data_IF_061778910312
#
_entry.id   IF_061778910312
#
_cell.length_a   1.000
_cell.length_b   1.000
_cell.length_c   1.000
_cell.angle_alpha   90.00
_cell.angle_beta   90.00
_cell.angle_gamma   90.00
#
_symmetry.space_group_name_H-M   'P 1'
#
loop_
_entity.id
_entity.type
_entity.pdbx_description
1 polymer ?
#
# COMPACT_ATOMS: atom_id res chain seq x y z
N UNK A 1 2.04 13.70 13.09
CA UNK A 1 0.49 13.98 13.59
C UNK A 1 -0.45 13.77 13.16
N UNK A 2 -1.35 13.57 13.87
CA UNK A 2 -3.00 13.11 13.41
C UNK A 2 -3.90 14.17 14.19
N UNK A 3 -4.78 14.66 13.05
CA UNK A 3 -6.21 15.42 13.73
C UNK A 3 -7.38 14.94 12.83
N UNK A 4 -8.03 15.30 14.16
CA UNK A 4 -9.30 14.39 14.39
C UNK A 4 -10.84 14.71 14.34
N UNK A 5 -11.91 15.72 13.93
CA UNK A 5 -12.98 16.24 14.31
C UNK A 5 -14.22 15.56 13.00
N UNK A 6 -14.69 15.61 14.38
CA UNK A 6 -16.15 15.12 13.49
C UNK A 6 -17.84 15.61 13.90
N UNK A 7 -18.48 15.57 12.90
CA UNK A 7 -20.10 15.86 12.71
C UNK A 7 -20.60 15.00 12.50
N UNK A 8 -21.74 14.69 13.05
CA UNK A 8 -22.36 13.60 12.47
C UNK A 8 -24.10 13.26 11.89
N UNK A 9 -23.92 13.25 10.37
CA UNK A 9 -25.63 13.20 10.09
C UNK A 9 -26.36 11.98 9.82
N UNK A 10 -26.86 11.19 10.46
CA UNK A 10 -27.35 10.52 10.50
C UNK A 10 -29.07 10.18 9.43
N UNK A 11 -28.93 10.01 8.27
CA UNK A 11 -29.81 10.17 7.63
C UNK A 11 -31.01 9.36 7.18
N UNK A 12 -30.62 8.04 7.83
CA UNK A 12 -31.30 6.97 8.11
C UNK A 12 -31.56 6.27 9.17
N UNK A 13 -33.29 6.22 9.47
CA UNK A 13 -33.20 6.09 10.95
C UNK A 13 -33.08 4.11 11.30
N UNK A 14 -32.80 3.90 12.17
CA UNK A 14 -32.70 2.05 12.32
C UNK A 14 -33.48 1.50 12.12
N UNK A 15 -34.86 2.07 11.98
CA UNK A 15 -36.46 1.41 10.95
C UNK A 15 -36.51 1.11 10.23
N UNK A 16 -36.54 -0.05 9.75
CA UNK A 16 -36.33 -0.17 7.92
C UNK A 16 -37.88 -0.14 7.68
N UNK A 17 -38.74 0.35 8.17
CA UNK A 17 -40.20 0.42 7.57
C UNK A 17 -40.25 1.86 7.28
N UNK A 18 -39.71 2.72 8.28
CA UNK A 18 -39.80 4.19 8.18
C UNK A 18 -38.41 4.77 7.06
N UNK A 19 -37.78 3.74 6.69
CA UNK A 19 -36.32 4.01 5.74
C UNK A 19 -37.02 3.78 4.24
N UNK A 20 -38.06 2.55 4.36
CA UNK A 20 -38.54 2.44 3.28
C UNK A 20 -39.67 3.68 2.40
N UNK A 21 -40.12 4.26 3.11
CA UNK A 21 -40.68 5.87 2.89
C UNK A 21 -40.05 6.64 2.40
N UNK A 22 -38.38 6.81 2.16
CA UNK A 22 -37.56 7.57 1.78
C UNK A 22 -36.76 6.93 0.57
N UNK A 23 -36.50 5.74 0.61
CA UNK A 23 -36.32 4.98 -0.46
C UNK A 23 -37.15 4.64 -1.34
N UNK A 24 -36.50 5.22 -2.76
CA UNK A 24 -37.13 4.37 -3.95
C UNK A 24 -36.60 2.58 -4.43
N UNK A 25 -37.97 2.13 -4.69
CA UNK A 25 -37.53 0.60 -4.87
C UNK A 25 -36.28 0.30 -5.95
N UNK A 26 -35.87 -0.91 -5.15
CA UNK A 26 -34.31 -1.04 -5.87
C UNK A 26 -34.42 -1.65 -7.46
N UNK A 27 -33.51 -1.18 -8.42
CA UNK A 27 -33.58 -1.52 -9.42
C UNK A 27 -33.50 -3.28 -9.57
N UNK A 28 -33.84 -3.75 -10.54
CA UNK A 28 -33.50 -5.43 -10.71
C UNK A 28 -32.36 -5.67 -11.18
N UNK A 29 -31.14 -5.05 -11.58
CA UNK A 29 -30.18 -4.71 -11.91
C UNK A 29 -29.05 -4.03 -11.11
N UNK A 30 -29.38 -4.27 -9.63
CA UNK A 30 -28.83 -3.70 -8.68
C UNK A 30 -27.43 -5.05 -8.34
N UNK A 31 -26.22 -4.24 -8.20
CA UNK A 31 -25.14 -4.88 -8.01
C UNK A 31 -24.57 -4.96 -6.74
N UNK A 32 -25.17 -3.58 -5.68
CA UNK A 32 -25.06 -3.59 -4.79
C UNK A 32 -25.63 -4.64 -3.43
N UNK A 33 -24.81 -4.48 -2.36
CA UNK A 33 -25.16 -5.59 -1.32
C UNK A 33 -25.52 -4.19 -0.19
N UNK A 34 -24.84 -3.52 -0.20
CA UNK A 34 -25.97 -2.37 0.99
C UNK A 34 -26.03 -1.29 0.57
N UNK A 35 -26.60 -0.33 1.66
CA UNK A 35 -27.28 1.26 1.16
C UNK A 35 -26.39 1.53 2.33
N UNK A 36 -25.81 3.12 2.38
CA UNK A 36 -25.44 4.02 3.35
C UNK A 36 -26.67 4.45 4.17
N UNK A 37 -26.34 4.15 5.57
CA UNK A 37 -27.62 4.75 6.14
C UNK A 37 -27.23 5.80 6.86
N UNK A 38 -26.00 6.33 7.47
CA UNK A 38 -25.39 7.28 8.18
C UNK A 38 -23.71 7.82 7.62
N UNK A 39 -23.47 9.12 7.62
CA UNK A 39 -22.45 9.54 7.01
C UNK A 39 -21.67 10.71 8.04
N UNK A 40 -20.62 10.52 8.58
CA UNK A 40 -19.89 10.84 9.66
C UNK A 40 -19.30 12.12 8.83
N UNK A 41 -19.08 13.34 8.85
CA UNK A 41 -18.57 14.54 8.20
C UNK A 41 -17.44 15.03 9.27
N UNK A 42 -15.98 15.51 8.67
CA UNK A 42 -15.34 16.17 9.53
C UNK A 42 -14.08 16.77 9.00
N UNK A 43 -12.76 17.05 9.03
CA UNK A 43 -11.46 17.20 9.26
C UNK A 43 -10.84 15.85 9.16
N UNK A 44 -10.29 15.16 8.25
CA UNK A 44 -9.45 14.50 8.64
C UNK A 44 -7.72 14.48 7.90
N UNK A 45 -6.91 15.09 8.97
CA UNK A 45 -5.27 15.29 8.85
C UNK A 45 -4.24 14.29 9.08
N UNK A 46 -3.82 13.90 8.32
CA UNK A 46 -2.12 13.14 8.87
C UNK A 46 -1.36 13.90 7.85
N UNK A 47 -0.23 14.61 8.78
CA UNK A 47 1.00 15.28 8.33
C UNK A 47 2.29 14.18 9.12
N UNK A 48 2.39 13.94 7.82
CA UNK A 48 4.71 13.38 7.95
C UNK A 48 5.48 14.79 7.92
N UNK A 49 5.65 14.58 9.16
CA UNK A 49 7.08 15.84 9.76
C UNK A 49 8.20 15.15 9.65
N UNK A 50 9.44 15.91 8.90
CA UNK A 50 10.87 15.82 9.46
C UNK A 50 10.89 17.02 10.15
N UNK A 51 11.70 16.09 11.41
CA UNK A 51 12.30 16.88 12.64
C UNK A 51 13.74 16.77 12.34
N UNK A 52 14.12 18.31 12.98
CA UNK A 52 15.56 18.45 12.93
C UNK A 52 16.21 17.03 13.49
N UNK A 53 17.51 16.97 13.42
CA UNK A 53 18.63 15.98 14.24
C UNK A 53 19.45 16.49 15.18
N UNK A 54 18.89 17.33 15.74
CA UNK A 54 19.47 18.35 17.02
C UNK A 54 18.20 17.43 17.83
N UNK A 55 18.77 16.83 18.88
CA UNK A 55 17.90 16.35 19.80
C UNK A 55 17.10 17.82 20.77
N UNK A 56 18.01 18.17 21.20
CA UNK A 56 17.14 19.23 22.03
C UNK A 56 16.03 20.07 21.26
N UNK A 57 16.52 20.55 19.95
CA UNK A 57 15.60 20.99 18.97
C UNK A 57 14.44 20.26 19.07
N UNK A 58 14.34 18.62 18.31
CA UNK A 58 13.63 17.36 18.63
C UNK A 58 12.67 17.27 19.85
N UNK A 59 13.08 17.30 21.10
CA UNK A 59 12.49 17.58 22.33
C UNK A 59 11.23 18.49 22.87
N UNK A 60 11.65 19.98 21.67
CA UNK A 60 11.28 21.35 22.02
C UNK A 60 10.23 21.07 21.38
N UNK A 61 10.28 20.73 20.03
CA UNK A 61 9.17 20.28 18.78
C UNK A 61 8.32 19.45 19.22
N UNK A 62 8.37 18.19 20.19
CA UNK A 62 7.54 17.72 20.61
C UNK A 62 6.59 17.37 21.98
N UNK A 63 7.10 18.32 22.26
CA UNK A 63 6.73 19.15 23.56
C UNK A 63 5.46 20.22 22.80
N UNK A 64 6.05 21.30 21.74
CA UNK A 64 4.99 22.11 21.58
C UNK A 64 3.72 21.24 20.85
N UNK A 65 4.48 19.86 19.54
CA UNK A 65 3.19 19.16 19.20
C UNK A 65 2.37 18.65 19.80
N UNK A 66 2.76 18.11 21.30
CA UNK A 66 1.78 17.77 22.45
C UNK A 66 1.06 18.75 22.81
N UNK A 67 1.23 19.84 22.88
CA UNK A 67 0.72 21.18 23.46
C UNK A 67 -0.60 21.23 22.36
N UNK A 68 -0.33 21.33 21.44
CA UNK A 68 -1.09 21.79 20.03
C UNK A 68 -2.42 20.24 20.13
N UNK A 69 -1.70 19.18 19.97
CA UNK A 69 -2.66 17.93 20.16
C UNK A 69 -3.65 17.94 21.01
N UNK A 70 -3.17 18.28 22.54
CA UNK A 70 -3.96 18.37 23.62
C UNK A 70 -5.37 19.46 23.58
N UNK A 71 -4.76 20.89 23.58
CA UNK A 71 -5.42 22.01 23.03
C UNK A 71 -6.59 21.60 22.01
N UNK A 72 -6.21 20.86 20.56
CA UNK A 72 -7.14 20.22 20.17
C UNK A 72 -8.01 19.51 20.29
N UNK A 73 -7.75 18.18 21.42
CA UNK A 73 -8.80 17.59 21.95
C UNK A 73 -9.76 18.30 22.90
N UNK A 74 -9.33 19.27 23.24
CA UNK A 74 -9.82 20.06 24.03
C UNK A 74 -10.99 21.08 23.87
N UNK A 75 -11.00 21.15 21.95
CA UNK A 75 -11.68 22.16 21.91
C UNK A 75 -11.24 23.65 21.99
N UNK A 76 -10.14 23.76 22.64
CA UNK A 76 -9.40 24.94 23.14
C UNK A 76 -8.98 25.85 21.61
N UNK A 77 -9.26 27.25 21.41
CA UNK A 77 -8.23 27.70 20.72
C UNK A 77 -6.75 27.67 20.77
N UNK A 78 -5.81 27.27 19.92
CA UNK A 78 -4.55 27.60 19.83
C UNK A 78 -3.68 28.15 19.16
N UNK A 79 -4.26 29.40 18.92
CA UNK A 79 -3.26 30.39 18.25
C UNK A 79 -2.37 30.91 19.10
N UNK A 80 -2.29 30.94 20.78
CA UNK A 80 -1.78 31.39 21.64
C UNK A 80 -0.63 30.53 21.86
N UNK A 81 -0.54 29.07 21.89
CA UNK A 81 0.27 28.19 21.80
C UNK A 81 1.44 28.37 20.35
N UNK A 82 0.71 28.52 19.32
CA UNK A 82 1.58 28.63 18.22
C UNK A 82 2.08 29.33 18.15
N UNK A 83 1.94 30.72 18.65
CA UNK A 83 2.38 31.97 18.76
C UNK A 83 3.71 32.04 19.84
N UNK A 84 3.89 31.18 21.37
CA UNK A 84 4.61 30.76 21.78
C UNK A 84 5.65 29.65 21.27
N UNK A 85 5.22 28.73 20.49
CA UNK A 85 6.54 28.00 20.00
C UNK A 85 6.59 27.94 18.38
N UNK A 86 6.19 29.75 17.56
CA UNK A 86 6.48 30.06 16.55
C UNK A 86 7.68 29.08 15.97
N UNK A 87 8.58 29.89 16.74
CA UNK A 87 10.31 29.80 16.24
C UNK A 87 10.82 28.14 16.20
N UNK A 88 10.56 27.69 16.85
CA UNK A 88 10.48 26.27 16.97
C UNK A 88 9.74 25.59 15.81
N UNK A 89 8.75 25.21 15.85
CA UNK A 89 7.70 24.97 14.76
C UNK A 89 8.07 25.31 13.85
N UNK A 90 8.61 26.78 13.16
CA UNK A 90 8.96 27.26 11.88
C UNK A 90 10.26 26.16 11.49
N UNK A 91 10.83 25.57 12.33
CA UNK A 91 12.11 24.24 11.71
C UNK A 91 11.62 22.77 11.08
N UNK A 92 10.60 22.93 11.57
CA UNK A 92 9.39 21.22 11.40
C UNK A 92 9.57 21.57 9.49
N UNK A 93 10.20 20.84 9.04
CA UNK A 93 10.10 20.24 7.82
C UNK A 93 8.77 19.70 7.06
N UNK A 94 8.00 19.83 6.10
CA UNK A 94 6.31 18.71 6.02
C UNK A 94 6.99 18.23 5.14
N UNK A 95 7.03 16.95 4.94
CA UNK A 95 7.61 15.79 3.90
C UNK A 95 6.36 15.78 3.32
N UNK A 96 4.96 15.05 3.85
CA UNK A 96 3.63 14.79 3.15
C UNK A 96 2.51 15.07 4.06
N UNK A 97 1.33 15.66 3.00
CA UNK A 97 0.35 15.67 3.73
C UNK A 97 -0.55 14.71 3.19
N UNK A 98 -1.58 14.42 3.69
CA UNK A 98 -2.88 13.33 3.14
C UNK A 98 -3.73 14.19 4.19
N UNK A 99 -4.53 14.39 3.91
CA UNK A 99 -6.30 15.01 4.37
C UNK A 99 -7.22 14.58 3.47
N UNK A 100 -8.61 14.90 3.79
CA UNK A 100 -9.95 14.75 3.23
C UNK A 100 -10.25 16.15 2.13
N UNK A 101 -9.67 16.66 2.88
CA UNK A 101 -9.59 18.18 2.28
C UNK A 101 -8.73 19.02 1.66
N UNK A 102 -8.57 18.94 0.07
CA UNK A 102 -7.87 19.53 -0.95
C UNK A 102 -7.07 20.64 -0.93
N UNK A 103 -7.69 21.53 0.33
CA UNK A 103 -7.55 22.87 0.37
C UNK A 103 -5.65 22.68 0.98
N UNK A 104 -5.94 21.77 2.10
CA UNK A 104 -4.70 21.08 3.47
C UNK A 104 -3.89 20.96 2.76
N UNK A 105 -4.38 19.30 1.74
CA UNK A 105 -2.90 19.20 0.73
C UNK A 105 -1.88 20.09 0.02
N UNK A 106 -2.64 21.43 -0.15
CA UNK A 106 -1.61 22.72 -0.82
C UNK A 106 -0.79 22.96 -0.32
N UNK A 107 -0.92 23.06 1.28
CA UNK A 107 -0.10 24.15 2.46
C UNK A 107 1.35 23.74 2.58
N UNK A 108 2.32 24.21 2.99
CA UNK A 108 3.40 24.27 3.21
C UNK A 108 4.34 24.71 4.49
N UNK A 109 3.07 25.37 5.58
CA UNK A 109 3.73 25.02 6.54
C UNK A 109 2.62 24.47 7.46
N UNK A 110 3.51 23.78 8.51
CA UNK A 110 2.71 23.33 9.61
C UNK A 110 1.97 24.14 10.76
N UNK A 111 2.34 25.44 10.98
CA UNK A 111 1.68 26.67 11.00
C UNK A 111 0.30 26.97 10.59
N UNK A 112 0.37 26.81 9.52
CA UNK A 112 -0.94 27.54 8.40
C UNK A 112 -1.59 26.19 8.50
N UNK A 113 -1.51 25.10 8.55
CA UNK A 113 -2.40 23.79 8.57
C UNK A 113 -3.18 23.91 9.91
N UNK A 114 -2.44 24.35 10.79
CA UNK A 114 -2.81 24.38 12.20
C UNK A 114 -3.43 25.53 12.69
N UNK A 115 -3.41 26.76 12.18
CA UNK A 115 -4.81 27.59 11.98
C UNK A 115 -5.78 27.44 11.25
N UNK A 116 -5.32 26.75 9.97
CA UNK A 116 -6.62 26.26 9.12
C UNK A 116 -7.51 25.70 10.17
N UNK A 117 -7.25 24.52 10.56
CA UNK A 117 -7.80 23.75 11.72
C UNK A 117 -8.55 24.05 12.57
N UNK A 118 -7.89 25.07 12.93
CA UNK A 118 -8.33 25.76 14.25
C UNK A 118 -9.37 26.88 14.17
N UNK A 119 -9.76 27.66 12.77
CA UNK A 119 -10.52 28.37 12.36
C UNK A 119 -11.44 27.69 11.86
N UNK A 120 -11.57 26.82 11.18
CA UNK A 120 -12.85 25.94 10.53
C UNK A 120 -12.92 24.51 11.25
N UNK A 121 -12.69 24.36 12.43
CA UNK A 121 -13.31 23.40 13.71
C UNK A 121 -14.37 23.12 13.99
N UNK A 122 -15.03 24.47 13.68
CA UNK A 122 -16.60 24.65 14.08
C UNK A 122 -17.46 25.02 12.60
N UNK A 123 -17.10 24.98 11.79
CA UNK A 123 -17.54 25.59 10.80
C UNK A 123 -17.87 24.17 9.48
N UNK A 124 -19.40 23.07 10.20
CA UNK A 124 -19.56 22.38 9.13
C UNK A 124 -19.73 22.55 7.73
N UNK A 125 -20.27 23.73 6.99
CA UNK A 125 -20.00 23.42 5.90
C UNK A 125 -18.21 23.33 5.16
N UNK A 126 -17.79 23.23 6.44
CA UNK A 126 -16.09 23.31 5.31
C UNK A 126 -15.61 21.16 5.58
N UNK A 127 -16.67 20.49 6.17
CA UNK A 127 -16.30 19.12 6.65
C UNK A 127 -16.66 18.07 5.65
N UNK A 128 -15.65 17.28 5.45
CA UNK A 128 -15.77 16.37 4.09
C UNK A 128 -16.29 14.86 4.68
N UNK A 129 -16.77 13.80 4.42
CA UNK A 129 -16.90 12.70 4.66
C UNK A 129 -15.74 12.15 5.29
N UNK A 130 -16.12 11.45 6.47
CA UNK A 130 -14.73 10.64 7.09
C UNK A 130 -15.19 9.21 7.30
N UNK A 131 -16.65 8.98 7.34
CA UNK A 131 -16.96 7.81 7.61
C UNK A 131 -18.56 7.31 7.11
N UNK A 132 -18.49 6.08 6.89
CA UNK A 132 -19.89 5.69 5.95
C UNK A 132 -20.10 4.58 6.94
N UNK A 133 -22.03 4.66 7.45
CA UNK A 133 -22.42 3.68 8.30
C UNK A 133 -23.25 3.03 7.05
N UNK A 134 -22.81 1.59 6.94
CA UNK A 134 -23.40 0.74 5.68
C UNK A 134 -24.35 0.07 6.39
N UNK A 135 -25.63 -0.24 5.76
CA UNK A 135 -26.85 -1.24 6.37
C UNK A 135 -26.37 -2.45 5.12
N UNK A 136 -27.02 -3.46 5.45
CA UNK A 136 -27.32 -4.67 4.49
C UNK A 136 -28.73 -4.14 3.34
N UNK A 137 -28.70 -4.37 2.27
CA UNK A 137 -29.99 -4.32 1.33
C UNK A 137 -31.71 -4.92 2.40
N UNK A 138 -31.00 -5.92 2.37
CA UNK A 138 -31.85 -7.26 2.80
C UNK A 138 -32.50 -6.48 3.85
N UNK A 139 -31.64 -5.64 5.27
CA UNK A 139 -32.89 -5.11 6.40
C UNK A 139 -33.61 -4.02 5.17
N UNK A 140 -33.67 -3.31 4.21
CA UNK A 140 -34.32 -2.45 3.63
C UNK A 140 -35.72 -3.11 2.72
N UNK A 141 -35.13 -4.39 2.41
CA UNK A 141 -36.17 -5.54 1.44
C UNK A 141 -35.74 -7.03 1.93
N UNK A 142 -36.28 -7.35 3.20
CA UNK A 142 -36.31 -8.81 3.39
C UNK A 142 -37.27 -9.81 3.10
N UNK A 143 -38.34 -9.31 2.24
CA UNK A 143 -39.36 -10.05 1.26
C UNK A 143 -38.26 -10.41 -0.60
N UNK A 144 -37.33 -9.88 -0.44
CA UNK A 144 -36.73 -10.20 -1.68
C UNK A 144 -35.26 -10.69 -1.73
N UNK A 145 -34.48 -11.57 -0.77
CA UNK A 145 -33.57 -11.63 -0.53
C UNK A 145 -32.93 -12.68 -1.58
N UNK A 146 -33.42 -13.42 -2.26
CA UNK A 146 -33.30 -14.49 -3.23
C UNK A 146 -32.64 -13.62 -4.54
N UNK A 147 -33.07 -12.30 -4.65
CA UNK A 147 -32.97 -11.93 -6.19
C UNK A 147 -31.77 -10.75 -5.99
N UNK A 148 -30.86 -10.64 -4.71
CA UNK A 148 -29.38 -9.91 -4.81
C UNK A 148 -28.28 -10.69 -3.75
N UNK A 149 -27.20 -9.50 -4.82
CA UNK A 149 -26.05 -10.46 -4.37
C UNK A 149 -25.97 -10.28 -2.55
N UNK A 150 -25.38 -11.32 -1.98
CA UNK A 150 -24.90 -11.13 -0.59
C UNK A 150 -23.92 -11.19 -0.21
N UNK A 151 -23.19 -9.94 0.94
CA UNK A 151 -21.96 -10.31 1.39
C UNK A 151 -21.53 -11.29 2.57
N UNK A 152 -20.64 -11.66 2.13
CA UNK A 152 -19.90 -12.62 2.97
C UNK A 152 -19.00 -12.06 4.00
N UNK A 153 -18.54 -11.18 5.26
CA UNK A 153 -17.67 -11.27 6.10
C UNK A 153 -16.81 -12.03 5.77
N UNK A 154 -15.48 -11.86 5.48
CA UNK A 154 -14.17 -12.50 5.57
C UNK A 154 -13.71 -13.02 7.43
N UNK A 155 -13.52 -13.94 7.79
CA UNK A 155 -12.77 -13.66 8.81
C UNK A 155 -11.93 -13.45 9.04
N UNK A 156 -11.38 -12.38 10.82
CA UNK A 156 -10.46 -11.75 10.36
C UNK A 156 -9.06 -12.62 10.65
N UNK A 157 -8.71 -13.77 10.99
CA UNK A 157 -7.69 -14.97 10.86
C UNK A 157 -7.29 -14.69 9.00
N UNK A 158 -7.81 -14.89 8.40
CA UNK A 158 -7.64 -14.74 6.59
C UNK A 158 -7.06 -13.32 6.20
N UNK A 159 -7.81 -12.17 7.19
CA UNK A 159 -7.97 -10.60 6.66
C UNK A 159 -6.33 -10.60 7.16
N UNK A 160 -5.78 -11.14 8.23
CA UNK A 160 -4.56 -11.20 8.82
C UNK A 160 -3.93 -11.56 7.65
N UNK A 161 -3.90 -12.89 7.93
CA UNK A 161 -3.01 -13.73 6.52
C UNK A 161 -2.87 -12.40 5.14
N UNK A 162 -4.12 -11.92 4.62
CA UNK A 162 -3.73 -10.79 3.23
C UNK A 162 -3.14 -9.99 3.62
N UNK A 163 -3.02 -9.32 4.83
CA UNK A 163 -2.61 -8.31 5.31
C UNK A 163 -0.83 -8.39 5.52
N UNK A 164 -0.53 -9.82 6.33
CA UNK A 164 0.79 -9.91 6.63
C UNK A 164 1.15 -9.84 5.60
N UNK A 165 0.70 -10.56 4.60
CA UNK A 165 1.66 -11.18 3.00
C UNK A 165 2.03 -10.20 2.22
N UNK A 166 0.89 -9.35 2.28
CA UNK A 166 0.93 -7.86 1.41
C UNK A 166 1.89 -6.77 2.04
N UNK A 167 2.25 -6.87 3.31
CA UNK A 167 3.36 -6.27 3.94
C UNK A 167 4.82 -6.89 3.42
N UNK A 168 4.51 -8.34 3.62
CA UNK A 168 6.45 -8.82 3.60
C UNK A 168 6.45 -8.40 1.61
N UNK A 169 5.68 -8.87 0.86
CA UNK A 169 5.50 -8.28 -0.45
C UNK A 169 5.98 -6.39 -0.37
N UNK A 170 5.21 -5.34 -0.08
CA UNK A 170 5.66 -4.30 0.53
C UNK A 170 6.52 -4.13 0.81
N UNK A 171 7.21 -4.70 1.63
CA UNK A 171 8.42 -4.48 2.15
C UNK A 171 9.90 -4.73 1.44
N UNK A 172 9.93 -6.07 0.68
CA UNK A 172 10.71 -6.65 -0.39
C UNK A 172 10.81 -5.22 -1.66
N UNK A 173 10.08 -5.41 -2.17
CA UNK A 173 9.66 -4.45 -3.33
C UNK A 173 10.16 -2.92 -2.89
N UNK A 174 9.72 -2.24 -1.52
CA UNK A 174 10.42 -1.64 -1.67
C UNK A 174 12.12 -0.83 -0.86
N UNK A 175 12.33 -2.38 -0.46
CA UNK A 175 13.90 -2.42 -0.44
C UNK A 175 14.56 -2.02 -1.69
N UNK A 176 14.68 -2.65 -2.58
CA UNK A 176 14.68 -2.91 -3.95
C UNK A 176 15.19 -1.07 -4.49
N UNK A 177 13.81 -0.66 -4.36
CA UNK A 177 13.47 0.88 -5.02
C UNK A 177 14.34 1.88 -4.16
N UNK A 178 14.29 2.00 -2.67
CA UNK A 178 14.73 3.03 -1.69
C UNK A 178 16.90 2.26 -2.01
N UNK A 179 17.43 1.07 -2.50
CA UNK A 179 18.68 0.95 -3.25
C UNK A 179 18.55 1.77 -4.39
N UNK A 180 18.21 1.61 -5.48
CA UNK A 180 18.13 2.10 -6.44
C UNK A 180 18.06 3.53 -6.18
N UNK A 181 17.05 4.34 -6.11
CA UNK A 181 17.23 5.32 -5.75
C UNK A 181 18.52 6.36 -4.83
N UNK A 182 18.76 5.77 -4.01
CA UNK A 182 19.98 5.85 -3.09
C UNK A 182 20.87 6.14 -4.41
N UNK A 183 21.38 5.23 -5.25
CA UNK A 183 22.53 4.86 -5.68
C UNK A 183 22.42 5.72 -7.26
N UNK A 184 21.66 5.47 -7.91
CA UNK A 184 21.42 6.70 -9.07
C UNK A 184 21.52 8.09 -8.83
N UNK A 185 21.36 8.39 -7.50
CA UNK A 185 21.75 10.16 -7.36
C UNK A 185 23.51 10.35 -7.12
N UNK A 186 24.27 8.73 -6.76
CA UNK A 186 25.92 8.71 -6.74
C UNK A 186 26.23 8.99 -8.17
N UNK A 187 27.82 10.30 -8.06
CA UNK A 187 28.56 9.85 -8.87
C UNK A 187 29.06 8.89 -9.36
N UNK A 188 28.44 8.42 -10.34
CA UNK A 188 29.34 6.47 -11.31
C UNK A 188 30.00 7.17 -12.03
N UNK A 189 31.16 6.87 -12.46
CA UNK A 189 31.47 5.84 -13.89
C UNK A 189 30.31 5.63 -14.62
N UNK A 190 30.61 5.75 -15.69
CA UNK A 190 29.84 5.43 -17.13
C UNK A 190 29.32 4.13 -16.89
N UNK A 191 29.93 2.60 -17.34
CA UNK A 191 29.83 1.90 -16.56
C UNK A 191 29.33 1.23 -15.88
N UNK A 192 28.80 1.94 -14.95
CA UNK A 192 28.40 1.38 -13.39
C UNK A 192 26.62 2.00 -13.57
N UNK A 193 26.36 3.21 -13.98
CA UNK A 193 25.54 3.51 -14.76
C UNK A 193 24.69 2.96 -16.19
N UNK A 194 25.30 2.74 -16.98
CA UNK A 194 24.70 1.45 -17.68
C UNK A 194 23.95 0.30 -16.73
N UNK A 195 25.17 -0.21 -15.98
CA UNK A 195 24.35 -1.60 -15.14
C UNK A 195 23.25 -0.98 -14.53
N UNK A 196 23.04 0.08 -13.70
CA UNK A 196 22.14 0.68 -13.04
C UNK A 196 20.76 0.84 -13.87
N UNK A 197 20.68 1.51 -15.02
CA UNK A 197 19.62 1.84 -15.67
C UNK A 197 19.10 0.07 -16.10
N UNK A 198 19.81 -0.84 -16.46
CA UNK A 198 19.53 -2.18 -16.23
C UNK A 198 18.72 -2.89 -15.42
N UNK A 199 19.74 -2.61 -14.15
CA UNK A 199 18.13 -2.93 -12.96
C UNK A 199 16.95 -2.12 -12.95
N UNK A 200 17.15 -0.79 -13.23
CA UNK A 200 15.62 -0.14 -13.24
C UNK A 200 14.76 -0.43 -14.23
N UNK A 201 15.48 -1.82 -15.62
CA UNK A 201 14.43 -2.06 -16.50
C UNK A 201 13.94 -3.19 -15.69
N UNK A 202 15.04 -4.03 -15.04
CA UNK A 202 14.38 -5.11 -14.54
C UNK A 202 13.75 -4.68 -13.19
N UNK A 203 13.60 -3.86 -13.16
CA UNK A 203 12.62 -2.99 -11.65
C UNK A 203 11.33 -3.15 -11.58
N UNK A 204 11.43 -2.19 -13.22
CA UNK A 204 9.94 -2.11 -13.83
C UNK A 204 9.13 -3.09 -14.04
N UNK A 205 10.24 -4.76 -14.61
CA UNK A 205 9.62 -5.56 -14.57
C UNK A 205 8.77 -6.37 -13.54
N UNK A 206 9.61 -5.70 -12.31
CA UNK A 206 8.89 -6.17 -10.47
C UNK A 206 8.20 -5.82 -10.49
N UNK A 207 7.90 -4.69 -10.91
CA UNK A 207 6.79 -4.20 -10.48
C UNK A 207 5.35 -4.18 -11.26
N UNK A 208 5.36 -4.03 -12.54
CA UNK A 208 4.39 -5.10 -13.17
C UNK A 208 3.99 -6.33 -12.67
N UNK A 209 4.68 -7.68 -12.34
CA UNK A 209 4.17 -8.42 -11.33
C UNK A 209 4.08 -8.17 -10.01
N UNK A 210 4.10 -7.14 -9.33
CA UNK A 210 3.55 -6.84 -8.22
C UNK A 210 2.36 -6.36 -8.21
N UNK A 211 1.89 -5.26 -9.11
CA UNK A 211 0.89 -4.65 -9.47
C UNK A 211 -0.07 -5.51 -10.04
N UNK A 212 0.00 -6.67 -10.53
CA UNK A 212 -0.63 -8.02 -10.93
C UNK A 212 -0.75 -9.10 -9.81
N UNK A 213 -0.10 -8.97 -9.05
CA UNK A 213 -0.31 -10.11 -7.75
C UNK A 213 -1.57 -9.01 -6.67
N UNK A 214 -1.17 -7.66 -6.58
CA UNK A 214 -2.33 -7.03 -5.98
C UNK A 214 -3.56 -7.18 -6.69
N UNK A 215 -4.02 -7.31 -7.84
CA UNK A 215 -4.73 -6.74 -8.60
C UNK A 215 -5.49 -8.18 -8.17
N UNK A 216 -4.77 -9.60 -8.28
CA UNK A 216 -5.38 -10.79 -8.21
C UNK A 216 -5.97 -11.17 -6.96
N UNK A 217 -4.92 -10.84 -5.56
CA UNK A 217 -5.72 -10.76 -4.31
C UNK A 217 -6.76 -9.99 -4.03
N UNK A 218 -6.77 -8.95 -4.59
CA UNK A 218 -8.15 -8.08 -4.62
C UNK A 218 -9.18 -9.10 -5.67
N UNK A 219 -9.04 -8.81 -6.32
CA UNK A 219 -9.82 -9.87 -7.08
C UNK A 219 -10.95 -11.25 -6.63
N UNK A 220 -9.93 -11.87 -6.30
CA UNK A 220 -10.17 -12.93 -5.25
C UNK A 220 -11.08 -12.74 -3.74
N UNK A 221 -10.68 -11.81 -3.18
CA UNK A 221 -11.26 -11.27 -2.08
C UNK A 221 -12.68 -10.51 -2.44
N UNK A 222 -12.93 -10.08 -3.58
CA UNK A 222 -14.43 -9.77 -3.62
C UNK A 222 -15.00 -11.20 -4.68
N UNK A 223 -14.44 -11.84 -5.29
CA UNK A 223 -15.13 -13.06 -5.35
C UNK A 223 -15.32 -14.17 -3.87
N UNK A 224 -14.10 -14.25 -3.21
CA UNK A 224 -15.02 -14.34 -1.54
C UNK A 224 -16.23 -13.69 -1.14
N UNK A 225 -16.06 -12.80 -0.78
CA UNK A 225 -17.14 -11.82 -0.82
C UNK A 225 -18.52 -11.87 -1.35
N UNK A 226 -18.52 -12.05 -2.77
CA UNK A 226 -19.56 -12.12 -3.17
C UNK A 226 -20.17 -13.92 -3.09
N UNK A 227 -19.28 -14.22 -2.79
CA UNK A 227 -19.64 -16.06 -2.69
C UNK A 227 -19.30 -16.38 -3.68
N UNK A 228 -18.72 -15.93 -5.15
CA UNK A 228 -18.32 -16.84 -5.91
C UNK A 228 -16.88 -18.00 -6.24
N UNK A 229 -16.35 -17.42 -4.82
CA UNK A 229 -14.94 -18.38 -4.38
C UNK A 229 -14.93 -18.17 -3.29
N UNK A 230 -14.43 -19.71 -2.47
CA UNK A 230 -14.57 -20.39 -1.65
C UNK A 230 -13.05 -19.81 -1.03
N UNK A 231 -12.91 -19.42 0.57
CA UNK A 231 -12.36 -19.09 1.51
C UNK A 231 -10.82 -20.12 1.16
N UNK A 232 -11.37 -21.49 1.48
CA UNK A 232 -10.38 -22.27 1.05
C UNK A 232 -9.51 -21.99 -0.22
N UNK A 233 -9.61 -21.25 -0.90
CA UNK A 233 -8.64 -20.64 -2.13
C UNK A 233 -7.74 -19.92 -2.09
N UNK A 234 -8.07 -18.89 -0.62
CA UNK A 234 -6.77 -18.07 -0.03
C UNK A 234 -5.30 -18.71 -0.11
N UNK A 235 -5.43 -19.71 1.19
CA UNK A 235 -3.88 -20.24 1.00
C UNK A 235 -2.97 -20.62 -0.17
N UNK A 236 -3.73 -21.06 -1.24
CA UNK A 236 -3.66 -21.64 -1.98
C UNK A 236 -3.00 -20.26 -3.26
N UNK A 237 -3.42 -19.97 -3.31
CA UNK A 237 -3.25 -18.31 -4.17
C UNK A 237 -2.27 -17.35 -3.21
N UNK A 238 -2.03 -17.42 -2.30
CA UNK A 238 -0.68 -16.58 -1.50
C UNK A 238 0.14 -17.78 -1.55
N UNK A 239 0.20 -18.90 -1.92
CA UNK A 239 1.13 -19.73 -1.75
C UNK A 239 1.87 -19.85 -3.28
N UNK A 240 1.19 -19.86 -4.25
CA UNK A 240 1.53 -20.72 -6.06
C UNK A 240 2.28 -19.04 -6.52
N UNK A 241 1.66 -17.74 -6.04
CA UNK A 241 2.23 -16.35 -6.73
C UNK A 241 3.23 -15.84 -5.76
N UNK A 242 3.39 -16.06 -4.75
CA UNK A 242 4.34 -15.30 -3.87
C UNK A 242 5.22 -15.64 -3.74
N UNK A 243 5.27 -16.84 -2.98
CA UNK A 243 6.62 -17.62 -2.28
C UNK A 243 7.62 -18.53 -3.37
N UNK A 244 7.16 -18.66 -4.76
CA UNK A 244 7.97 -18.73 -5.48
C UNK A 244 8.48 -18.06 -7.03
N UNK A 245 7.36 -17.33 -7.30
CA UNK A 245 8.10 -16.64 -8.47
C UNK A 245 8.26 -15.27 -7.88
N UNK A 246 7.81 -14.40 -7.29
CA UNK A 246 7.88 -13.43 -6.50
C UNK A 246 9.10 -13.09 -5.56
N UNK A 247 9.42 -13.99 -4.77
CA UNK A 247 10.47 -14.17 -4.04
C UNK A 247 11.55 -14.07 -4.60
N UNK A 248 11.48 -15.41 -5.82
CA UNK A 248 12.74 -15.57 -6.62
C UNK A 248 13.50 -14.59 -7.08
N UNK A 249 12.36 -13.64 -7.55
CA UNK A 249 12.64 -12.14 -8.72
C UNK A 249 12.90 -11.80 -8.16
N UNK A 250 12.67 -11.03 -6.79
CA UNK A 250 13.34 -10.04 -5.87
C UNK A 250 14.81 -10.81 -5.17
N UNK A 251 14.93 -11.94 -5.13
CA UNK A 251 15.98 -12.75 -4.38
C UNK A 251 17.40 -12.36 -5.66
N UNK A 252 16.78 -12.68 -6.90
CA UNK A 252 17.59 -12.45 -7.92
C UNK A 252 18.02 -11.30 -8.47
N UNK A 253 17.37 -10.11 -8.38
CA UNK A 253 17.35 -8.60 -8.44
C UNK A 253 18.34 -8.03 -7.29
N UNK A 254 17.72 -8.55 -6.32
CA UNK A 254 18.88 -8.20 -4.98
C UNK A 254 19.96 -8.77 -5.25
N UNK A 255 20.17 -9.88 -5.59
CA UNK A 255 21.60 -10.50 -5.91
C UNK A 255 22.29 -9.39 -6.35
N UNK A 256 21.86 -8.91 -7.96
CA UNK A 256 22.44 -8.38 -9.06
C UNK A 256 22.97 -7.11 -8.22
N UNK A 257 21.78 -6.75 -7.70
CA UNK A 257 22.08 -5.30 -7.33
C UNK A 257 23.15 -4.90 -5.83
N UNK A 258 23.08 -5.54 -5.09
CA UNK A 258 24.07 -5.79 -4.02
C UNK A 258 25.96 -6.30 -4.84
N UNK A 259 25.62 -7.03 -6.08
CA UNK A 259 27.38 -7.01 -6.55
C UNK A 259 27.61 -5.56 -7.15
N UNK A 260 26.51 -4.95 -7.89
CA UNK A 260 26.52 -3.67 -8.43
C UNK A 260 26.88 -3.03 -7.40
N UNK A 261 26.35 -2.65 -5.96
CA UNK A 261 26.34 -1.76 -4.98
C UNK A 261 28.37 -1.94 -4.51
N UNK A 262 28.21 -3.39 -3.96
CA UNK A 262 29.87 -3.99 -3.60
C UNK A 262 31.12 -3.37 -4.83
N UNK A 263 30.61 -3.14 -6.15
CA UNK A 263 31.49 -2.51 -7.36
C UNK A 263 31.69 -1.11 -7.07
N UNK A 264 30.45 -0.86 -6.56
CA UNK A 264 30.58 1.08 -6.50
C UNK A 264 31.25 1.36 -5.50
N UNK A 265 31.01 1.00 -4.12
CA UNK A 265 31.81 0.95 -2.94
C UNK A 265 33.10 0.89 -3.45
N UNK A 266 33.57 -0.32 -4.10
CA UNK A 266 35.50 -0.81 -4.27
C UNK A 266 35.89 0.49 -5.44
N UNK A 267 34.87 1.07 -6.37
CA UNK A 267 35.59 2.02 -7.16
C UNK A 267 35.35 3.39 -6.15
N UNK A 268 34.45 4.08 -5.20
CA UNK A 268 34.38 4.92 -4.42
C UNK A 268 35.71 4.65 -3.58
N UNK A 269 36.24 4.04 -2.65
CA UNK A 269 37.38 3.35 -1.66
C UNK A 269 38.18 3.63 -2.43
N UNK A 270 38.60 2.74 -3.77
CA UNK A 270 40.13 2.90 -4.44
C UNK A 270 40.81 3.80 -5.33
N UNK A 271 40.06 4.73 -5.52
CA UNK A 271 40.91 6.43 -5.71
C UNK A 271 41.10 6.74 -4.28
N UNK A 272 43.27 6.70 -4.06
CA UNK A 272 43.44 7.27 -5.08
C UNK A 272 44.91 5.79 -5.47
N UNK A 273 44.98 4.96 -5.93
CA UNK A 273 46.03 4.05 -6.59
C UNK A 273 45.74 3.03 -7.91
N UNK A 274 46.11 3.47 -9.08
CA UNK A 274 46.40 2.91 -9.89
C UNK A 274 46.52 1.32 -10.34
N UNK A 275 44.97 0.42 -9.95
CA UNK A 275 45.48 -0.75 -10.21
C UNK A 275 44.35 -1.29 -11.29
N UNK A 276 45.09 -2.36 -12.54
CA UNK A 276 44.37 -2.73 -13.39
C UNK A 276 43.29 -3.82 -13.00
N UNK A 277 42.39 -3.54 -14.55
CA UNK A 277 41.21 -4.23 -14.79
C UNK A 277 42.03 -5.59 -15.20
N UNK A 278 41.53 -6.62 -13.94
CA UNK A 278 41.12 -7.79 -14.79
C UNK A 278 39.36 -8.20 -15.01
N UNK A 279 39.29 -8.43 -15.99
CA UNK A 279 37.99 -9.09 -16.45
C UNK A 279 37.31 -10.30 -15.67
N UNK A 280 36.60 -10.06 -14.80
CA UNK A 280 35.76 -11.16 -14.64
C UNK A 280 34.67 -11.61 -15.15
N UNK A 281 35.25 -12.98 -15.97
CA UNK A 281 35.05 -12.78 -17.26
C UNK A 281 33.23 -13.20 -17.05
N UNK A 282 32.21 -12.80 -17.78
CA UNK A 282 30.52 -12.53 -17.97
C UNK A 282 30.11 -13.91 -18.40
N UNK A 283 31.18 -14.77 -18.14
CA UNK A 283 30.96 -16.37 -18.98
C UNK A 283 30.55 -17.15 -17.61
N UNK A 284 30.84 -17.05 -16.49
CA UNK A 284 31.03 -18.24 -15.06
C UNK A 284 28.91 -17.23 -14.29
N UNK A 285 28.66 -16.33 -14.95
CA UNK A 285 27.83 -16.15 -14.32
C UNK A 285 26.42 -16.52 -14.72
N UNK A 286 26.63 -15.89 -16.60
CA UNK A 286 25.48 -16.38 -17.21
C UNK A 286 25.25 -17.58 -17.72
N UNK A 287 26.57 -18.92 -17.37
CA UNK A 287 26.49 -20.25 -17.43
C UNK A 287 25.41 -21.27 -16.18
N UNK A 288 25.91 -20.47 -14.71
CA UNK A 288 24.99 -20.83 -14.07
C UNK A 288 23.95 -20.47 -13.76
N UNK A 289 23.65 -19.12 -14.34
CA UNK A 289 22.23 -18.38 -14.23
C UNK A 289 21.52 -19.10 -15.34
N UNK A 290 22.17 -19.25 -16.39
CA UNK A 290 21.25 -20.23 -17.93
C UNK A 290 21.09 -21.42 -17.55
N UNK A 291 21.98 -22.77 -16.04
CA UNK A 291 21.71 -23.40 -16.24
C UNK A 291 20.74 -23.97 -15.12
N UNK A 292 20.32 -22.58 -14.21
CA UNK A 292 19.21 -22.79 -13.44
C UNK A 292 17.85 -22.46 -13.97
N UNK A 293 17.93 -21.53 -15.19
CA UNK A 293 16.97 -20.66 -15.67
C UNK A 293 16.28 -22.34 -16.44
N UNK A 294 17.23 -23.36 -17.35
CA UNK A 294 17.64 -24.29 -18.33
C UNK A 294 16.34 -25.68 -16.82
N UNK A 295 16.61 -25.47 -15.64
CA UNK A 295 16.24 -26.84 -14.64
C UNK A 295 15.02 -26.58 -14.58
N UNK A 296 14.78 -24.72 -13.94
CA UNK A 296 13.20 -23.89 -14.25
C UNK A 296 12.38 -24.45 -14.96
N UNK A 297 12.89 -24.47 -16.60
CA UNK A 297 11.84 -24.95 -17.64
C UNK A 297 11.82 -26.32 -17.96
N UNK A 298 12.80 -26.99 -17.77
CA UNK A 298 12.88 -28.35 -17.66
C UNK A 298 11.49 -28.67 -16.63
N UNK A 299 11.79 -28.35 -15.64
CA UNK A 299 10.99 -28.95 -14.43
C UNK A 299 9.37 -28.90 -15.23
N UNK A 300 8.70 -27.39 -15.73
CA UNK A 300 7.72 -27.29 -15.96
C UNK A 300 7.45 -28.02 -17.38
N UNK A 301 8.11 -28.13 -18.36
CA UNK A 301 7.99 -29.55 -19.51
C UNK A 301 7.66 -30.66 -18.96
N UNK A 302 8.25 -31.29 -18.18
CA UNK A 302 8.45 -32.69 -17.69
C UNK A 302 6.51 -32.44 -16.92
N UNK A 303 6.06 -31.96 -16.47
CA UNK A 303 4.90 -31.49 -15.73
C UNK A 303 3.53 -31.34 -16.46
N UNK A 304 3.99 -30.57 -17.56
CA UNK A 304 2.87 -30.71 -18.54
C UNK A 304 2.79 -32.06 -19.65
N UNK A 305 4.25 -32.88 -20.11
CA UNK A 305 3.82 -34.10 -20.65
C UNK A 305 3.33 -35.22 -19.71
N UNK A 306 4.06 -34.99 -18.28
CA UNK A 306 2.85 -35.99 -16.90
C UNK A 306 1.58 -35.61 -16.87
N UNK A 307 0.94 -34.30 -17.63
CA UNK A 307 -0.91 -34.20 -17.30
C UNK A 307 -1.08 -34.78 -18.91
N UNK A 308 -0.51 -34.33 -20.17
CA UNK A 308 -0.74 -34.89 -21.33
C UNK A 308 -0.90 -36.40 -21.35
N UNK A 309 0.37 -37.22 -20.51
CA UNK A 309 0.59 -38.49 -20.75
C UNK A 309 -0.25 -39.52 -19.83
N UNK A 310 -1.08 -38.79 -18.96
CA UNK A 310 -1.71 -39.42 -17.96
C UNK A 310 -3.46 -39.45 -18.49
N UNK A 311 -3.46 -38.56 -19.48
CA UNK A 311 -5.44 -38.30 -20.02
C UNK A 311 -5.11 -39.86 -21.08
N UNK A 312 -4.27 -39.84 -21.68
CA UNK A 312 -4.11 -40.78 -22.58
C UNK A 312 -4.75 -42.39 -22.16
N UNK A 313 -4.34 -43.43 -20.82
CA UNK A 313 -4.35 -44.11 -20.50
C UNK A 313 -6.06 -44.59 -19.90
N UNK A 314 -6.54 -43.56 -20.27
CA UNK A 314 -8.20 -43.94 -19.98
C UNK A 314 -9.25 -44.78 -21.09
N UNK A 315 -9.14 -44.56 -22.32
CA UNK A 315 -9.08 -44.97 -23.41
C UNK A 315 -8.45 -46.54 -24.53
N UNK A 316 -8.39 -47.00 -22.92
CA UNK A 316 -8.41 -48.73 -23.75
C UNK A 316 -8.38 -49.79 -22.57
N UNK A 317 -9.62 -50.26 -21.68
CA UNK A 317 -9.99 -51.32 -21.49
C UNK A 317 -11.76 -51.57 -21.82
N UNK A 318 -12.00 -52.29 -23.09
CA UNK A 318 -13.18 -53.18 -23.09
C UNK A 318 -13.28 -54.18 -21.39
#
# INVERSE_FOLDING_TARGET
MHYFCVYHERRILDNSTEAREHCKPIPNDLLATHIISAVSFGIDVVIVLQVPADDQTAERIDVALKKIQTQWKNSSDISHSIEDDVNILEKITLTKIYSNLIRITKMTSFIEICQFIDRNKQKINEYCPIEYTLQPIEWLYPDTVSSYPSYLPLDKIYIDKFEKHLIEILNSYKQISDLLEYYSNQILPDYLKELLVEMESEYRSLQVLYESGILRLTTLMMEIHSGQANVDEIDPALEHYDQTIFKAYIQIILKKLMLIIEEIQYVNSSQPEKLKYNQFSETEINQHVMEQMLECQIATEKQSDDEIFSNDQVLDNK
#
